data_IF_793249303437
#
_entry.id   IF_793249303437
#
_cell.length_a   1.000
_cell.length_b   1.000
_cell.length_c   1.000
_cell.angle_alpha   90.00
_cell.angle_beta   90.00
_cell.angle_gamma   90.00
#
_symmetry.space_group_name_H-M   'P 1'
#
loop_
_entity.id
_entity.type
_entity.pdbx_description
1 polymer ?
#
# COMPACT_ATOMS: atom_id res chain seq x y z
N UNK A 1 -40.80 -5.81 -9.26
CA UNK A 1 -39.52 -6.50 -8.74
C UNK A 1 -38.78 -5.09 -8.59
N UNK A 2 -38.28 -5.50 -7.54
CA UNK A 2 -37.46 -4.24 -6.37
C UNK A 2 -36.60 -4.28 -6.64
N UNK A 3 -35.26 -3.14 -7.83
CA UNK A 3 -34.20 -3.27 -7.74
C UNK A 3 -33.15 -2.97 -6.60
N UNK A 4 -32.62 -4.29 -5.55
CA UNK A 4 -31.78 -4.02 -4.54
C UNK A 4 -30.74 -3.59 -5.13
N UNK A 5 -30.47 -2.16 -4.54
CA UNK A 5 -29.68 -0.91 -4.86
C UNK A 5 -28.39 -2.09 -3.88
N UNK A 6 -27.15 -2.56 -4.76
CA UNK A 6 -26.35 -3.06 -4.56
C UNK A 6 -25.55 -2.11 -3.99
N UNK A 7 -25.50 -1.56 -3.20
CA UNK A 7 -24.54 -1.00 -1.70
C UNK A 7 -23.49 -1.92 -1.53
N UNK A 8 -22.57 -1.06 -2.41
CA UNK A 8 -20.67 -1.69 -2.80
C UNK A 8 -20.27 -1.08 -1.62
N UNK A 9 -19.37 -1.94 -0.21
CA UNK A 9 -18.94 -1.83 0.66
C UNK A 9 -18.03 -0.55 0.22
N UNK A 10 -17.94 0.20 1.21
CA UNK A 10 -17.23 1.43 1.06
C UNK A 10 -15.50 0.95 0.54
N UNK A 11 -15.10 -0.08 1.40
CA UNK A 11 -13.57 -0.93 1.17
C UNK A 11 -13.52 -0.31 -0.57
N UNK A 12 -14.33 -1.35 -1.24
CA UNK A 12 -14.47 -1.47 -2.84
C UNK A 12 -14.49 -0.26 -3.24
N UNK A 13 -15.31 1.30 -2.75
CA UNK A 13 -15.49 2.22 -3.69
C UNK A 13 -14.11 2.98 -3.72
N UNK A 14 -13.62 2.72 -2.16
CA UNK A 14 -12.09 3.24 -2.34
C UNK A 14 -10.98 2.69 -3.29
N UNK A 15 -11.04 1.51 -3.24
CA UNK A 15 -10.07 0.89 -4.44
C UNK A 15 -10.71 1.27 -5.67
N UNK A 16 -11.80 1.21 -5.97
CA UNK A 16 -11.92 2.02 -7.40
C UNK A 16 -11.20 3.26 -7.22
N UNK A 17 -11.40 4.23 -6.55
CA UNK A 17 -11.02 5.51 -6.77
C UNK A 17 -9.28 5.47 -7.13
N UNK A 18 -8.54 4.63 -5.98
CA UNK A 18 -7.10 4.34 -5.62
C UNK A 18 -7.01 4.02 -7.63
N UNK A 19 -7.52 2.97 -8.10
CA UNK A 19 -7.15 2.54 -9.23
C UNK A 19 -7.71 3.65 -10.43
N UNK A 20 -9.01 4.62 -10.24
CA UNK A 20 -8.47 5.98 -10.84
C UNK A 20 -7.44 6.79 -11.23
N UNK A 21 -6.99 6.75 -10.18
CA UNK A 21 -5.70 7.47 -9.52
C UNK A 21 -4.52 7.07 -10.39
N UNK A 22 -4.29 5.65 -10.09
CA UNK A 22 -3.43 5.06 -10.63
C UNK A 22 -3.24 5.46 -12.37
N UNK A 23 -4.73 5.33 -12.80
CA UNK A 23 -4.88 4.88 -14.39
C UNK A 23 -4.61 6.76 -14.90
N UNK A 24 -4.76 7.59 -14.12
CA UNK A 24 -4.58 9.22 -14.16
C UNK A 24 -2.88 9.40 -13.70
N UNK A 25 -1.99 8.68 -13.29
CA UNK A 25 -0.19 8.62 -13.40
C UNK A 25 -0.65 9.77 -11.81
N UNK A 26 -1.43 10.05 -11.12
CA UNK A 26 -1.61 10.60 -10.03
C UNK A 26 -0.73 9.86 -9.46
N UNK A 27 -0.03 8.63 -8.80
CA UNK A 27 0.78 7.97 -8.34
C UNK A 27 1.48 6.46 -9.15
N UNK A 28 2.48 6.57 -8.82
CA UNK A 28 3.35 5.26 -9.55
C UNK A 28 2.60 3.97 -9.21
N UNK A 29 2.26 3.55 -7.62
CA UNK A 29 1.73 2.93 -6.85
C UNK A 29 1.10 2.93 -5.65
N UNK A 30 0.21 1.86 -5.44
CA UNK A 30 -0.43 2.14 -4.51
C UNK A 30 -0.81 1.01 -3.66
N UNK A 31 -0.20 1.39 -1.92
CA UNK A 31 -1.31 0.20 -1.17
C UNK A 31 -2.57 0.17 -0.95
N UNK A 32 -2.99 -0.62 -1.06
CA UNK A 32 -4.75 -0.48 0.01
C UNK A 32 -4.65 -2.13 0.87
N UNK A 33 -5.37 -1.25 2.14
CA UNK A 33 -4.89 -2.41 3.02
C UNK A 33 -6.94 -2.68 3.06
N UNK A 34 -7.09 -3.91 2.90
CA UNK A 34 -8.47 -4.34 3.58
C UNK A 34 -8.77 -5.71 3.96
N UNK A 35 -10.34 -5.99 4.66
CA UNK A 35 -10.02 -7.00 5.64
C UNK A 35 -10.19 -7.95 4.00
N UNK A 36 -9.52 -9.50 4.59
CA UNK A 36 -9.17 -10.96 3.59
C UNK A 36 -10.38 -11.18 2.79
N UNK A 37 -11.93 -11.03 3.24
CA UNK A 37 -12.80 -11.37 2.53
C UNK A 37 -13.15 -10.82 0.96
N UNK A 38 -12.49 -9.48 1.35
CA UNK A 38 -12.74 -8.31 0.45
C UNK A 38 -11.77 -8.58 -1.20
N UNK A 39 -10.48 -9.17 -0.28
CA UNK A 39 -9.05 -9.53 -1.32
C UNK A 39 -9.35 -10.37 -2.12
N UNK A 40 -10.67 -10.86 -2.53
CA UNK A 40 -10.58 -11.64 -4.13
C UNK A 40 -11.35 -10.99 -4.62
N UNK A 41 -12.33 -9.68 -4.18
CA UNK A 41 -13.52 -9.03 -4.81
C UNK A 41 -12.05 -7.88 -5.38
N UNK A 42 -11.16 -7.12 -4.49
CA UNK A 42 -10.14 -6.25 -4.76
C UNK A 42 -9.23 -6.94 -5.93
N UNK A 43 -8.27 -8.47 -5.79
CA UNK A 43 -7.70 -9.01 -7.03
C UNK A 43 -8.42 -8.92 -8.14
N UNK A 44 -9.61 -9.52 -8.49
CA UNK A 44 -10.56 -9.74 -9.43
C UNK A 44 -10.84 -8.54 -10.40
N UNK A 45 -10.94 -7.49 -9.61
CA UNK A 45 -10.98 -6.11 -10.31
C UNK A 45 -9.93 -5.82 -11.13
N UNK A 46 -8.88 -5.94 -10.41
CA UNK A 46 -7.01 -5.41 -10.47
C UNK A 46 -7.12 -6.30 -11.90
N UNK A 47 -7.29 -7.72 -11.73
CA UNK A 47 -7.04 -9.05 -13.05
C UNK A 47 -8.21 -7.97 -14.01
N UNK A 48 -8.75 -7.69 -13.70
CA UNK A 48 -10.07 -7.11 -15.02
C UNK A 48 -9.65 -6.10 -15.70
N UNK A 49 -8.66 -5.18 -15.27
CA UNK A 49 -7.84 -4.42 -15.71
C UNK A 49 -6.56 -4.16 -15.85
N UNK A 50 -5.84 -5.78 -16.08
CA UNK A 50 -4.44 -6.02 -16.51
C UNK A 50 -3.86 -5.03 -15.50
N UNK A 51 -4.29 -4.80 -14.19
CA UNK A 51 -2.64 -4.26 -13.24
C UNK A 51 -2.45 -5.63 -12.55
N UNK A 52 -0.73 -4.91 -12.22
CA UNK A 52 -0.11 -6.22 -11.75
C UNK A 52 -0.46 -5.67 -10.43
N UNK A 53 -0.41 -6.79 -9.33
CA UNK A 53 -0.26 -6.56 -7.67
C UNK A 53 0.80 -7.43 -7.15
N UNK A 54 0.83 -7.16 -5.73
CA UNK A 54 1.28 -8.40 -5.01
C UNK A 54 0.19 -8.19 -3.62
N UNK A 55 0.36 -9.61 -3.13
CA UNK A 55 -0.67 -9.33 -1.88
C UNK A 55 0.39 -10.04 -0.26
N UNK A 56 0.31 -8.46 0.61
CA UNK A 56 0.63 -9.04 1.66
C UNK A 56 -0.26 -9.36 2.83
N UNK A 57 -0.05 -10.69 3.85
CA UNK A 57 -0.97 -10.66 5.02
C UNK A 57 -0.93 -9.74 5.69
N UNK A 58 -1.73 -8.62 6.57
CA UNK A 58 -1.38 -7.96 7.53
C UNK A 58 -2.14 -7.99 8.74
N UNK A 59 -1.36 -9.46 9.39
CA UNK A 59 -1.89 -9.67 10.71
C UNK A 59 -3.13 -10.91 10.56
N UNK A 60 -4.36 -10.86 11.12
CA UNK A 60 -5.02 -11.39 11.23
C UNK A 60 -6.07 -11.85 10.16
N UNK A 61 -6.76 -10.59 10.02
CA UNK A 61 -7.94 -10.28 9.39
C UNK A 61 -7.94 -9.29 7.67
N UNK A 62 -6.73 -8.64 7.77
CA UNK A 62 -6.29 -7.59 7.21
C UNK A 62 -5.23 -8.31 6.39
N UNK A 63 -5.66 -7.61 4.84
CA UNK A 63 -4.32 -8.21 4.02
C UNK A 63 -4.49 -6.67 2.81
N UNK A 64 -2.80 -6.54 2.63
CA UNK A 64 -2.23 -5.47 2.00
C UNK A 64 -2.35 -5.76 0.83
N UNK A 65 -2.88 -4.83 -0.19
CA UNK A 65 -3.03 -5.13 -1.73
C UNK A 65 -2.27 -3.59 -2.42
N UNK A 66 -0.34 -4.03 -3.05
CA UNK A 66 0.02 -3.33 -3.70
C UNK A 66 0.04 -3.58 -4.84
N UNK A 67 -0.29 -2.40 -5.58
CA UNK A 67 -0.51 -2.38 -6.99
C UNK A 67 -0.28 -1.06 -7.61
N UNK A 68 0.24 -0.99 -9.21
CA UNK A 68 0.68 -0.36 -10.25
C UNK A 68 2.08 -0.71 -11.11
N UNK A 69 2.96 0.36 -10.72
CA UNK A 69 4.21 -0.11 -11.98
C UNK A 69 5.01 -1.00 -11.88
N UNK A 70 5.15 -1.91 -12.84
CA UNK A 70 5.69 -3.17 -12.07
C UNK A 70 7.07 -3.16 -11.49
N UNK A 71 7.83 -2.07 -11.56
CA UNK A 71 9.22 -1.82 -11.16
C UNK A 71 9.01 -1.37 -9.69
N UNK A 72 7.78 -0.55 -8.94
CA UNK A 72 7.53 -0.75 -7.90
C UNK A 72 7.07 -1.50 -7.45
N UNK A 73 6.22 -2.99 -7.32
CA UNK A 73 6.09 -4.00 -7.32
C UNK A 73 7.20 -5.07 -7.04
N UNK A 74 8.36 -4.78 -7.62
CA UNK A 74 9.51 -5.75 -8.00
C UNK A 74 10.53 -5.71 -6.69
N UNK A 75 10.59 -4.09 -6.59
CA UNK A 75 11.03 -3.60 -5.10
C UNK A 75 9.95 -3.84 -3.79
N UNK A 76 8.92 -3.67 -4.03
CA UNK A 76 7.55 -4.33 -3.12
C UNK A 76 8.46 -5.27 -2.58
N UNK A 77 8.65 -6.18 -3.51
CA UNK A 77 8.69 -8.10 -2.71
C UNK A 77 10.34 -8.11 -2.43
N UNK A 78 10.95 -7.19 -2.63
CA UNK A 78 12.38 -7.41 -1.90
C UNK A 78 12.22 -6.63 -0.52
N UNK A 79 11.50 -5.64 -0.54
CA UNK A 79 11.78 -4.55 0.91
C UNK A 79 10.17 -5.39 1.96
N UNK A 80 9.22 -5.41 1.37
CA UNK A 80 8.17 -6.05 2.39
C UNK A 80 7.83 -7.27 2.82
N UNK A 81 9.20 -7.92 3.22
CA UNK A 81 9.52 -9.19 3.51
C UNK A 81 9.00 -9.51 4.93
N UNK A 82 8.65 -8.42 6.02
CA UNK A 82 7.96 -8.28 6.94
C UNK A 82 6.87 -7.00 7.15
N UNK A 83 6.26 -7.21 8.42
CA UNK A 83 5.05 -6.49 8.55
C UNK A 83 5.84 -4.81 8.63
N UNK A 84 4.65 -4.05 8.25
CA UNK A 84 5.13 -3.11 7.64
C UNK A 84 6.13 -1.80 9.08
N UNK A 85 5.63 -2.58 10.06
CA UNK A 85 6.21 -1.61 11.02
C UNK A 85 7.36 -2.18 12.08
N UNK A 86 7.91 -3.11 11.18
CA UNK A 86 9.68 -3.71 11.54
C UNK A 86 10.35 -2.96 10.31
N UNK A 87 9.88 -1.97 9.79
CA UNK A 87 10.68 -1.56 8.49
C UNK A 87 12.04 -0.97 9.12
N UNK A 88 13.26 -0.84 8.53
CA UNK A 88 14.48 0.20 8.92
C UNK A 88 13.68 1.63 8.50
N UNK A 89 14.10 2.17 9.04
CA UNK A 89 13.80 3.90 8.55
C UNK A 89 14.26 4.05 7.01
N UNK A 90 15.00 3.61 6.06
CA UNK A 90 15.65 3.58 5.19
C UNK A 90 14.45 2.80 4.35
N UNK A 91 14.10 1.50 4.75
CA UNK A 91 12.72 0.48 3.86
C UNK A 91 11.47 2.00 3.94
N UNK A 92 11.50 2.30 5.02
CA UNK A 92 9.93 3.29 5.05
C UNK A 92 10.56 4.38 3.76
N UNK A 93 11.62 4.58 4.03
CA UNK A 93 11.98 5.84 3.34
C UNK A 93 11.49 5.68 1.93
N UNK A 94 12.12 4.09 1.62
CA UNK A 94 11.96 3.94 -0.19
C UNK A 94 10.34 3.42 -0.48
N UNK A 95 9.72 2.85 0.65
CA UNK A 95 8.06 2.68 0.21
C UNK A 95 7.12 3.61 0.54
N UNK A 96 7.55 5.06 1.04
CA UNK A 96 6.57 6.13 1.17
C UNK A 96 6.84 7.39 0.15
N UNK A 97 8.29 7.47 -0.71
CA UNK A 97 8.50 7.83 -2.10
C UNK A 97 7.58 6.91 -2.91
N UNK A 98 7.82 5.62 -2.91
CA UNK A 98 6.91 4.97 -4.21
C UNK A 98 5.29 5.19 -4.02
N UNK A 99 5.29 5.08 -2.65
CA UNK A 99 3.38 5.76 -2.12
C UNK A 99 3.27 7.21 -2.67
N UNK A 100 4.17 8.08 -3.84
CA UNK A 100 3.90 8.92 -3.65
C UNK A 100 4.29 10.18 -2.47
N UNK A 101 4.45 9.95 -1.35
CA UNK A 101 4.71 11.37 -0.36
C UNK A 101 6.10 11.71 -0.74
N UNK A 102 5.24 13.40 -0.19
CA UNK A 102 6.54 14.67 -0.45
C UNK A 102 8.18 13.96 0.07
N UNK A 103 8.90 14.12 -0.49
CA UNK A 103 10.46 13.76 -0.30
C UNK A 103 10.83 14.53 0.81
N UNK A 104 10.78 15.69 1.07
CA UNK A 104 10.86 16.45 2.37
C UNK A 104 10.27 16.20 3.58
N UNK A 105 8.78 16.07 3.56
CA UNK A 105 8.34 15.43 4.82
C UNK A 105 8.91 13.62 4.73
N UNK A 106 9.25 12.68 3.68
CA UNK A 106 10.37 11.84 4.37
C UNK A 106 11.27 11.87 4.43
N UNK A 107 12.10 12.91 4.34
CA UNK A 107 13.20 13.08 5.14
C UNK A 107 13.00 13.76 6.18
N UNK A 108 12.48 14.20 7.19
CA UNK A 108 12.13 14.68 8.08
C UNK A 108 11.62 13.68 8.88
N UNK A 109 10.64 12.42 8.64
CA UNK A 109 10.67 11.46 9.25
C UNK A 109 11.83 10.44 9.28
N UNK A 110 12.37 10.45 8.24
CA UNK A 110 13.99 9.56 8.55
C UNK A 110 14.67 9.88 9.11
N UNK A 111 14.92 10.90 9.41
CA UNK A 111 15.63 11.85 10.30
C UNK A 111 15.03 11.93 11.80
N UNK A 112 13.92 11.83 12.14
CA UNK A 112 13.50 11.74 13.67
C UNK A 112 13.37 10.36 13.92
N UNK A 113 13.19 9.40 13.15
CA UNK A 113 13.62 7.72 13.28
C UNK A 113 15.02 7.73 13.89
N UNK A 114 15.77 7.88 12.99
CA UNK A 114 17.05 7.47 13.01
C UNK A 114 17.54 8.50 14.41
N UNK A 115 17.26 9.78 14.67
CA UNK A 115 17.61 9.95 16.28
C UNK A 115 16.69 9.28 17.33
N UNK A 116 15.76 8.42 16.89
CA UNK A 116 14.95 8.20 18.17
C UNK A 116 16.07 6.25 18.47
N UNK A 117 16.26 5.87 17.44
CA UNK A 117 17.47 4.97 17.67
C UNK A 117 18.89 5.28 17.91
N UNK A 118 19.30 6.05 17.87
CA UNK A 118 20.63 6.89 17.99
C UNK A 118 20.34 7.25 20.00
N UNK A 119 19.06 7.30 20.45
CA UNK A 119 19.06 8.02 22.00
C UNK A 119 18.44 6.62 22.25
N UNK A 120 17.77 5.87 21.67
CA UNK A 120 17.65 4.03 22.30
C UNK A 120 19.10 3.58 22.72
N UNK A 121 20.23 3.61 22.02
CA UNK A 121 21.51 2.77 21.79
C UNK A 121 22.06 3.86 22.84
N UNK A 122 22.27 4.30 23.45
CA UNK A 122 23.02 5.19 24.19
C UNK A 122 22.99 5.02 25.84
N UNK A 123 21.40 4.08 25.99
CA UNK A 123 21.25 4.00 27.31
C UNK A 123 21.70 2.16 27.75
#
# INVERSE_FOLDING_TARGET
MTTKRTTFPTEIKVLMNHIYELHKGVRQMVLFTCNKKYGQLAVDRLESQGIPYVLQPAGQQNLNVYFGRRECLEAIRLIVTRPLNQLTPEEDFILGAMLGYDICAQCQRYCQRKCKERCINRN
#
